data_IF_827312598686
#
_entry.id   IF_827312598686
#
_cell.length_a   1.000
_cell.length_b   1.000
_cell.length_c   1.000
_cell.angle_alpha   90.00
_cell.angle_beta   90.00
_cell.angle_gamma   90.00
#
_symmetry.space_group_name_H-M   'P 1'
#
loop_
_entity.id
_entity.type
_entity.pdbx_description
1 polymer ?
#
# COMPACT_ATOMS: atom_id res chain seq x y z
N UNK A 1 16.91 -18.39 -0.53
CA UNK A 1 16.12 -17.16 -1.21
C UNK A 1 15.14 -16.29 -1.01
N UNK A 2 14.74 -15.24 -1.42
CA UNK A 2 14.46 -14.45 -0.52
C UNK A 2 12.48 -14.40 -0.68
N UNK A 3 12.16 -13.98 0.82
CA UNK A 3 10.88 -13.35 0.76
C UNK A 3 9.93 -12.39 -0.65
N UNK A 4 10.95 -12.04 -1.25
CA UNK A 4 10.43 -10.63 -2.26
C UNK A 4 10.51 -11.76 -3.53
N UNK A 5 11.51 -12.73 -3.61
CA UNK A 5 11.56 -13.67 -4.90
C UNK A 5 10.29 -14.65 -5.23
N UNK A 6 10.59 -15.10 -3.66
CA UNK A 6 9.38 -16.53 -3.81
C UNK A 6 7.80 -15.73 -3.90
N UNK A 7 7.35 -14.50 -3.36
CA UNK A 7 6.25 -13.33 -3.27
C UNK A 7 6.23 -12.84 -5.08
N UNK A 8 7.05 -12.88 -5.26
CA UNK A 8 7.00 -12.41 -7.36
C UNK A 8 6.98 -13.15 -8.21
N UNK A 9 6.94 -14.49 -7.70
CA UNK A 9 6.82 -15.96 -8.24
C UNK A 9 5.95 -16.48 -8.38
N UNK A 10 4.77 -15.67 -7.22
CA UNK A 10 3.60 -16.46 -7.10
C UNK A 10 2.91 -17.12 -5.54
N UNK A 11 3.84 -17.05 -4.98
CA UNK A 11 4.05 -18.37 -3.55
C UNK A 11 3.42 -16.87 -2.67
N UNK A 12 2.27 -16.17 -2.71
CA UNK A 12 1.79 -15.05 -1.98
C UNK A 12 1.28 -15.74 -0.37
N UNK A 13 0.55 -16.41 -0.59
CA UNK A 13 -0.03 -17.12 0.38
C UNK A 13 1.14 -17.70 1.61
N UNK A 14 2.05 -18.57 1.02
CA UNK A 14 3.15 -19.16 1.79
C UNK A 14 3.63 -18.20 2.34
N UNK A 15 4.20 -17.09 1.53
CA UNK A 15 4.91 -15.69 2.05
C UNK A 15 4.56 -15.23 3.36
N UNK A 16 2.94 -14.87 2.97
CA UNK A 16 2.28 -13.96 3.66
C UNK A 16 1.69 -14.71 5.17
N UNK A 17 1.80 -15.91 4.98
CA UNK A 17 1.77 -17.10 6.69
C UNK A 17 2.92 -17.01 7.23
N UNK A 18 4.72 -17.52 6.81
CA UNK A 18 5.56 -17.50 7.13
C UNK A 18 6.14 -15.40 8.06
N UNK A 19 5.78 -14.94 7.29
CA UNK A 19 5.97 -13.59 7.66
C UNK A 19 5.26 -13.17 8.95
N UNK A 20 3.96 -13.87 9.09
CA UNK A 20 2.84 -13.56 9.85
C UNK A 20 3.54 -14.29 11.17
N UNK A 21 4.08 -15.66 11.05
CA UNK A 21 4.85 -16.69 12.12
C UNK A 21 5.93 -15.86 12.49
N UNK A 22 6.69 -15.26 11.93
CA UNK A 22 8.14 -14.65 12.35
C UNK A 22 7.81 -13.86 13.59
N UNK A 23 6.64 -13.23 14.39
CA UNK A 23 6.49 -12.06 15.37
C UNK A 23 7.30 -10.99 14.91
N UNK A 24 8.14 -10.09 15.76
CA UNK A 24 9.07 -9.21 15.45
C UNK A 24 9.93 -9.85 14.58
N UNK A 25 10.07 -8.84 13.60
CA UNK A 25 10.60 -8.94 12.36
C UNK A 25 12.51 -9.17 12.42
N UNK A 26 13.28 -10.21 12.31
CA UNK A 26 14.43 -9.98 12.84
C UNK A 26 15.19 -9.36 12.12
N UNK A 27 16.41 -8.24 12.57
CA UNK A 27 16.85 -7.50 11.66
C UNK A 27 17.66 -7.81 10.10
N UNK A 28 17.96 -8.73 9.81
CA UNK A 28 18.05 -9.45 9.07
C UNK A 28 17.80 -9.51 7.73
N UNK A 29 16.10 -9.74 8.04
CA UNK A 29 15.24 -9.68 7.34
C UNK A 29 13.89 -8.37 6.90
N UNK A 30 14.80 -7.25 7.93
CA UNK A 30 13.88 -6.04 7.87
C UNK A 30 13.84 -5.68 6.65
N UNK A 31 14.54 -5.80 5.77
CA UNK A 31 14.74 -4.98 4.12
C UNK A 31 13.84 -5.47 3.30
N UNK A 32 14.33 -7.08 3.61
CA UNK A 32 13.09 -8.07 2.68
C UNK A 32 11.67 -7.98 2.74
N UNK A 33 11.31 -7.93 4.06
CA UNK A 33 10.11 -7.79 4.18
C UNK A 33 9.27 -6.46 4.33
N UNK A 34 10.02 -5.30 4.29
CA UNK A 34 9.82 -3.90 3.70
C UNK A 34 9.77 -4.29 2.15
N UNK A 35 10.15 -4.73 1.76
CA UNK A 35 10.13 -5.22 -0.19
C UNK A 35 8.89 -6.14 -0.57
N UNK A 36 8.52 -7.11 0.16
CA UNK A 36 7.38 -7.70 0.18
C UNK A 36 5.87 -6.74 0.25
N UNK A 37 6.20 -6.11 1.20
CA UNK A 37 5.30 -5.19 2.04
C UNK A 37 5.27 -3.87 0.80
N UNK A 38 6.24 -3.89 0.11
CA UNK A 38 6.11 -2.42 -0.74
C UNK A 38 5.52 -2.87 -2.29
N UNK A 39 5.90 -4.45 -2.86
CA UNK A 39 5.20 -5.05 -3.59
C UNK A 39 4.08 -5.17 -3.18
N UNK A 40 3.38 -5.76 -2.66
CA UNK A 40 2.33 -6.16 -1.61
C UNK A 40 0.81 -4.44 -2.54
N UNK A 41 1.32 -3.74 -1.63
CA UNK A 41 0.67 -2.44 -1.50
C UNK A 41 1.01 -1.82 -3.26
N UNK A 42 2.29 -2.25 -3.75
CA UNK A 42 1.83 -1.65 -5.48
C UNK A 42 0.92 -2.39 -5.88
N UNK A 43 1.11 -3.73 -5.79
CA UNK A 43 -0.07 -4.53 -6.28
C UNK A 43 -2.13 -4.10 -5.85
N UNK A 44 -1.75 -3.99 -4.70
CA UNK A 44 -3.05 -3.54 -4.07
C UNK A 44 -3.67 -2.23 -4.69
N UNK A 45 -2.85 -1.30 -5.05
CA UNK A 45 -3.18 -0.32 -5.42
C UNK A 45 -3.32 -0.12 -7.22
N UNK A 46 -2.58 -0.85 -7.89
CA UNK A 46 -3.45 -1.54 -9.31
C UNK A 46 -4.78 -2.24 -9.41
N UNK A 47 -5.13 -2.92 -8.59
CA UNK A 47 -6.00 -3.60 -8.17
C UNK A 47 -7.42 -2.42 -7.46
N UNK A 48 -7.38 -2.15 -6.81
CA UNK A 48 -8.08 -0.52 -6.10
C UNK A 48 -8.25 0.50 -7.68
N UNK A 49 -7.57 0.82 -8.16
CA UNK A 49 -7.30 1.71 -9.33
C UNK A 49 -8.91 0.80 -10.65
N UNK A 50 -8.38 -0.37 -10.93
CA UNK A 50 -9.12 -1.29 -11.62
C UNK A 50 -10.31 -1.14 -11.40
N UNK A 51 -10.75 -1.49 -10.07
CA UNK A 51 -12.17 -1.50 -9.52
C UNK A 51 -12.81 -0.33 -9.77
N UNK A 52 -12.43 0.56 -8.93
CA UNK A 52 -12.90 1.89 -9.38
C UNK A 52 -13.54 2.31 -10.50
N UNK A 53 -11.90 2.21 -11.80
CA UNK A 53 -13.04 2.06 -13.26
C UNK A 53 -14.06 1.22 -13.68
N UNK A 54 -13.55 0.26 -13.22
CA UNK A 54 -14.77 -1.03 -13.17
C UNK A 54 -16.38 -0.73 -12.73
N UNK A 55 -16.12 -0.13 -11.49
CA UNK A 55 -17.63 0.45 -10.78
C UNK A 55 -18.13 1.57 -11.50
N UNK A 56 -17.57 2.51 -12.27
CA UNK A 56 -18.32 2.97 -13.43
C UNK A 56 -18.49 2.99 -14.18
N UNK A 57 -18.17 1.87 -14.81
CA UNK A 57 -18.74 1.29 -15.95
C UNK A 57 -20.03 0.22 -15.60
N UNK A 58 -20.14 -0.03 -14.32
CA UNK A 58 -21.33 -0.76 -14.13
C UNK A 58 -22.93 0.03 -13.49
N UNK A 59 -22.56 1.23 -13.94
CA UNK A 59 -23.72 1.99 -13.14
C UNK A 59 -23.73 2.50 -11.77
N UNK A 60 -22.33 1.99 -11.06
CA UNK A 60 -22.66 1.59 -9.74
C UNK A 60 -22.63 3.03 -8.91
N UNK A 61 -23.62 3.50 -8.30
CA UNK A 61 -24.11 4.78 -7.13
C UNK A 61 -23.56 4.27 -5.91
N UNK A 62 -22.47 5.53 -5.13
CA UNK A 62 -21.93 5.16 -3.95
C UNK A 62 -23.03 6.08 -3.41
N UNK A 63 -23.08 5.90 -1.99
CA UNK A 63 -23.84 6.06 -1.22
C UNK A 63 -23.24 8.24 -0.70
N UNK A 64 -22.59 8.07 -1.15
CA UNK A 64 -21.47 9.52 -1.01
C UNK A 64 -21.31 10.07 -2.26
N UNK A 65 -22.19 10.28 -3.04
CA UNK A 65 -22.03 11.54 -4.90
C UNK A 65 -20.76 12.24 -4.72
N UNK A 66 -20.52 12.98 -4.09
CA UNK A 66 -19.42 14.10 -3.78
C UNK A 66 -18.02 13.48 -3.32
N UNK A 67 -17.94 11.95 -2.90
CA UNK A 67 -16.80 11.52 -2.58
C UNK A 67 -16.65 10.62 -4.11
N UNK A 68 -14.98 11.14 -4.76
CA UNK A 68 -14.83 9.92 -5.85
C UNK A 68 -14.19 8.63 -5.22
N UNK A 69 -14.50 7.43 -5.73
CA UNK A 69 -14.90 5.89 -5.29
C UNK A 69 -12.92 5.54 -5.36
N UNK A 70 -12.01 6.22 -5.61
CA UNK A 70 -10.81 6.28 -5.60
C UNK A 70 -10.11 7.82 -5.82
N UNK A 71 -9.84 8.59 -4.64
CA UNK A 71 -8.87 9.66 -4.71
C UNK A 71 -7.07 8.80 -4.58
N UNK A 72 -6.61 9.49 -5.74
CA UNK A 72 -4.99 9.22 -5.58
C UNK A 72 -4.34 10.01 -4.45
N UNK A 73 -3.56 9.30 -3.96
CA UNK A 73 -3.19 9.85 -2.64
C UNK A 73 -2.22 11.28 -3.25
N UNK A 74 -2.62 12.03 -2.07
CA UNK A 74 -1.54 13.83 -1.97
C UNK A 74 -0.46 12.84 -1.68
N UNK A 75 0.40 13.67 -1.99
CA UNK A 75 1.78 13.57 -1.33
C UNK A 75 2.03 14.44 0.05
N UNK A 76 1.05 14.39 0.91
CA UNK A 76 1.24 15.24 2.12
C UNK A 76 1.45 14.09 3.44
N UNK A 77 1.15 12.72 2.71
CA UNK A 77 1.67 11.66 3.85
C UNK A 77 2.56 11.23 4.39
N UNK A 78 3.72 11.36 3.58
CA UNK A 78 4.85 11.16 4.57
C UNK A 78 5.03 11.21 5.47
N UNK A 79 5.09 12.50 5.86
CA UNK A 79 5.85 13.15 7.04
C UNK A 79 4.83 12.72 8.47
N UNK A 80 3.54 12.81 8.00
CA UNK A 80 2.24 12.37 8.91
C UNK A 80 2.39 10.92 9.53
N UNK A 81 2.74 9.65 8.38
CA UNK A 81 3.28 8.38 9.06
C UNK A 81 4.35 8.06 9.69
N UNK A 82 5.32 9.05 9.79
CA UNK A 82 6.45 9.25 10.61
C UNK A 82 5.78 9.46 11.93
N UNK A 83 5.06 10.66 12.05
CA UNK A 83 5.06 11.64 13.47
C UNK A 83 4.06 10.29 13.54
N UNK A 84 3.06 9.55 13.04
CA UNK A 84 2.10 8.55 13.54
C UNK A 84 2.83 7.20 14.30
N UNK A 85 4.04 6.64 13.56
CA UNK A 85 5.11 5.89 13.72
C UNK A 85 5.70 6.35 15.43
N UNK A 86 6.05 7.87 15.33
CA UNK A 86 6.65 8.17 16.64
C UNK A 86 5.54 7.87 17.64
N UNK A 87 4.14 8.55 17.71
CA UNK A 87 3.56 8.25 18.60
C UNK A 87 2.80 7.50 19.37
N UNK A 88 2.69 6.46 18.39
CA UNK A 88 2.39 5.03 19.21
C UNK A 88 3.38 3.61 19.12
N UNK A 89 4.71 4.23 18.83
CA UNK A 89 5.65 3.34 19.37
C UNK A 89 5.60 2.23 17.50
N UNK A 90 5.49 2.68 16.90
CA UNK A 90 5.96 1.71 15.21
C UNK A 90 4.85 2.15 14.77
N UNK A 91 5.03 1.29 13.53
CA UNK A 91 3.72 0.87 12.76
C UNK A 91 3.40 -0.61 12.16
N UNK A 92 3.15 -1.83 11.95
CA UNK A 92 3.22 -2.65 11.08
C UNK A 92 3.62 -2.45 10.13
N UNK A 93 4.70 -3.39 9.25
CA UNK A 93 5.55 -2.53 8.52
C UNK A 93 4.49 -2.32 6.62
N UNK A 94 3.80 -3.71 7.06
CA UNK A 94 2.74 -3.64 5.41
C UNK A 94 1.59 -2.39 5.82
N UNK A 95 1.18 -1.78 7.10
CA UNK A 95 0.47 -0.48 6.73
C UNK A 95 1.34 0.92 6.82
N UNK A 96 2.57 1.17 6.99
CA UNK A 96 3.70 1.49 6.83
C UNK A 96 3.83 1.74 4.91
N UNK A 97 4.51 0.59 4.63
CA UNK A 97 4.26 0.60 3.18
C UNK A 97 3.12 1.41 2.02
N UNK A 98 1.55 0.75 2.65
CA UNK A 98 0.06 1.30 2.17
C UNK A 98 0.63 2.77 2.40
N UNK A 99 0.68 3.25 3.40
CA UNK A 99 0.47 5.02 4.04
C UNK A 99 1.39 5.33 3.14
N UNK A 100 2.77 4.71 3.41
CA UNK A 100 3.66 5.49 2.51
C UNK A 100 3.87 5.60 0.52
N UNK A 101 3.22 4.76 0.06
CA UNK A 101 2.47 4.41 -1.42
C UNK A 101 1.78 5.55 -1.61
N UNK A 102 0.64 5.90 -0.52
CA UNK A 102 -0.49 6.69 -1.05
C UNK A 102 0.31 8.19 0.10
N UNK A 103 1.55 8.44 0.13
CA UNK A 103 2.07 9.34 0.38
C UNK A 103 3.14 10.11 -1.00
N UNK A 104 3.03 8.94 -2.15
CA UNK A 104 4.45 9.54 -2.83
C UNK A 104 3.32 9.81 -4.51
N UNK A 105 2.23 10.06 -4.59
CA UNK A 105 1.77 10.16 -5.54
C UNK A 105 1.11 11.49 -5.84
N UNK A 106 1.40 12.66 -4.81
CA UNK A 106 1.57 14.07 -5.22
C UNK A 106 2.08 14.28 -5.66
N UNK A 107 2.16 14.36 -7.44
CA UNK A 107 2.85 15.64 -8.18
C UNK A 107 2.33 15.52 -9.56
N UNK A 108 1.17 15.13 -10.07
CA UNK A 108 0.82 15.73 -11.56
C UNK A 108 -0.20 16.11 -12.09
N UNK A 109 -0.89 16.50 -11.24
CA UNK A 109 -1.94 17.83 -11.69
C UNK A 109 -0.80 19.15 -12.42
N UNK A 110 -0.86 18.80 -13.53
CA UNK A 110 -0.24 20.64 -14.32
C UNK A 110 -1.46 20.91 -14.71
N UNK A 111 -1.23 22.06 -14.19
CA UNK A 111 -2.54 23.14 -14.56
C UNK A 111 -2.70 23.04 -16.42
N UNK A 112 -3.86 22.51 -16.49
CA UNK A 112 -3.64 23.42 -18.13
C UNK A 112 -5.58 24.41 -18.00
N UNK A 113 -5.22 25.71 -17.79
CA UNK A 113 -5.56 26.49 -18.14
C UNK A 113 -5.96 26.98 -19.69
#
# INVERSE_FOLDING_TARGET
>A
MSYLSRYSSGEHEEVWAELRALGPVPDGLIADVNAVAAETMRRLGMHVVRIAEQLGELDFEPSFPDVSLHREPDGAGAAEVDRLKAGIGGLPVALAACLRRWARSGSRVTARR
#
